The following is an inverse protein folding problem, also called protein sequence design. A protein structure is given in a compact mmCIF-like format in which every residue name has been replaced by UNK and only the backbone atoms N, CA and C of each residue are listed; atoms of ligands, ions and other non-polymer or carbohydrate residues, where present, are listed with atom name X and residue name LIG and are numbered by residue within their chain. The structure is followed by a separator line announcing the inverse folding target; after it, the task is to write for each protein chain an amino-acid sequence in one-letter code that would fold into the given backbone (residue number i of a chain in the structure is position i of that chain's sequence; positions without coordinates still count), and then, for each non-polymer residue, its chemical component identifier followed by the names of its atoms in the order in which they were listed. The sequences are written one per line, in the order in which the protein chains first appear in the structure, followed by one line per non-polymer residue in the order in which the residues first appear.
data_IF_311275774358
#
_entry.id   IF_311275774358
#
_cell.length_a   1.000
_cell.length_b   1.000
_cell.length_c   1.000
_cell.angle_alpha   90.00
_cell.angle_beta   90.00
_cell.angle_gamma   90.00
#
_symmetry.space_group_name_H-M   'P 1'
#
loop_
_entity.id
_entity.type
_entity.pdbx_description
1 polymer ?
#
# COMPACT_ATOMS: atom_id res chain seq x y z
N UNK A 1 7.18 -15.28 17.11
CA UNK A 1 6.02 -14.93 17.22
C UNK A 1 6.09 -13.29 17.32
N UNK A 2 5.57 -12.87 16.14
CA UNK A 2 6.06 -11.28 15.61
C UNK A 2 4.00 -10.66 16.33
N UNK A 3 3.89 -9.47 15.90
CA UNK A 3 2.37 -8.52 16.14
C UNK A 3 2.55 -7.63 14.78
N UNK A 4 1.84 -8.10 14.02
CA UNK A 4 1.59 -7.22 12.79
C UNK A 4 0.12 -6.75 12.54
N UNK A 5 0.82 -5.15 12.32
CA UNK A 5 -0.91 -4.49 11.45
C UNK A 5 -1.35 -4.51 10.37
N UNK A 6 -2.39 -5.18 9.89
CA UNK A 6 -3.01 -4.92 8.22
C UNK A 6 -4.28 -4.64 8.24
N UNK A 7 -4.45 -3.47 7.21
CA UNK A 7 -4.94 -2.79 6.80
C UNK A 7 -6.11 -3.42 5.58
N UNK A 8 -7.19 -3.15 5.38
CA UNK A 8 -8.10 -3.90 5.01
C UNK A 8 -7.69 -5.17 4.58
N UNK A 9 -8.01 -6.34 6.11
CA UNK A 9 -7.98 -7.45 6.76
C UNK A 9 -8.86 -8.34 6.13
N UNK A 10 -10.00 -7.77 6.01
CA UNK A 10 -11.25 -8.70 5.32
C UNK A 10 -11.13 -8.77 4.22
N UNK A 11 -10.70 -8.84 3.58
CA UNK A 11 -11.11 -9.05 2.05
C UNK A 11 -9.70 -8.92 1.08
N UNK A 12 -10.16 -9.86 -0.27
CA UNK A 12 -8.59 -9.53 -0.95
C UNK A 12 -7.24 -10.13 -0.69
N UNK A 13 -6.35 -9.11 -1.16
CA UNK A 13 -4.87 -9.10 -1.04
C UNK A 13 -5.13 -9.02 0.92
N UNK A 14 -5.63 -8.05 1.61
CA UNK A 14 -5.77 -8.00 2.92
C UNK A 14 -5.78 -9.22 3.50
N UNK A 15 -6.92 -10.19 3.01
CA UNK A 15 -7.21 -11.57 3.96
C UNK A 15 -5.82 -11.94 3.47
N UNK A 16 -5.86 -12.62 1.98
CA UNK A 16 -4.70 -13.26 2.00
C UNK A 16 -3.50 -13.17 2.67
N UNK A 17 -2.85 -11.87 2.24
CA UNK A 17 -1.52 -11.27 3.47
C UNK A 17 -2.03 -12.11 5.11
N UNK A 18 -3.33 -11.65 5.39
CA UNK A 18 -3.64 -12.12 6.76
C UNK A 18 -3.64 -13.45 7.52
N UNK A 19 -3.82 -14.27 6.56
CA UNK A 19 -4.01 -15.99 6.60
C UNK A 19 -2.47 -16.33 6.26
N UNK A 20 -1.77 -15.45 5.51
CA UNK A 20 -0.26 -16.33 5.40
C UNK A 20 0.49 -15.80 6.68
N UNK A 21 0.48 -14.79 7.34
CA UNK A 21 1.21 -13.69 8.39
C UNK A 21 0.60 -15.28 9.52
N UNK A 22 -0.80 -15.40 9.69
CA UNK A 22 -0.88 -16.14 10.71
C UNK A 22 -0.77 -17.59 10.82
N UNK A 23 -0.63 -17.89 9.59
CA UNK A 23 -0.04 -19.48 8.90
C UNK A 23 1.48 -19.39 9.02
N UNK A 24 2.18 -18.12 9.23
CA UNK A 24 4.12 -18.08 9.32
C UNK A 24 3.74 -17.94 11.22
N UNK A 25 2.59 -18.25 11.96
CA UNK A 25 2.73 -18.28 13.57
C UNK A 25 2.71 -16.65 13.99
N UNK A 26 2.33 -15.77 13.05
CA UNK A 26 2.32 -14.51 13.42
C UNK A 26 1.17 -13.98 14.48
N UNK A 27 0.95 -13.01 14.90
CA UNK A 27 -0.41 -12.58 15.50
C UNK A 27 -0.55 -11.31 14.94
N UNK A 28 -1.94 -11.24 14.20
CA UNK A 28 -2.23 -10.34 13.74
C UNK A 28 -3.23 -9.59 14.35
N UNK A 29 -3.55 -7.93 13.74
CA UNK A 29 -4.42 -6.98 14.00
C UNK A 29 -5.22 -6.39 12.82
N UNK A 30 -5.73 -6.73 12.38
CA UNK A 30 -6.86 -6.50 11.26
C UNK A 30 -7.50 -5.64 11.72
N UNK A 31 -7.32 -4.31 11.00
CA UNK A 31 -7.98 -3.32 10.41
C UNK A 31 -9.21 -3.16 9.31
N UNK A 32 -9.78 -2.86 9.65
CA UNK A 32 -10.96 -2.88 8.24
C UNK A 32 -12.24 -1.87 9.11
N UNK A 33 -13.22 -1.73 7.70
CA UNK A 33 -14.34 -1.02 8.06
C UNK A 33 -14.85 -1.34 8.80
N UNK A 34 -16.01 -0.54 9.83
CA UNK A 34 -17.21 -1.40 10.86
C UNK A 34 -17.97 -2.36 10.48
N UNK A 35 -18.20 -3.63 10.65
CA UNK A 35 -18.87 -4.42 10.93
C UNK A 35 -18.23 -5.37 9.92
N UNK A 36 -17.16 -4.91 9.54
CA UNK A 36 -16.42 -6.63 8.34
C UNK A 36 -15.85 -7.74 9.57
N UNK A 37 -15.58 -7.66 10.99
CA UNK A 37 -15.17 -8.31 11.93
C UNK A 37 -13.91 -8.56 12.03
N UNK A 38 -12.92 -6.94 11.69
CA UNK A 38 -11.71 -6.89 12.22
C UNK A 38 -11.42 -6.62 13.81
N UNK A 39 -10.20 -6.64 14.20
CA UNK A 39 -9.88 -6.42 15.59
C UNK A 39 -9.84 -5.52 16.08
N UNK A 40 -9.86 -4.20 14.86
CA UNK A 40 -10.54 -2.81 14.84
C UNK A 40 -10.84 -2.25 13.70
N UNK A 41 -12.33 -2.44 13.86
CA UNK A 41 -13.08 -1.40 13.41
C UNK A 41 -12.71 -0.06 12.87
N UNK A 42 -12.45 0.59 11.92
CA UNK A 42 -11.73 2.03 11.34
C UNK A 42 -12.62 2.33 10.25
N UNK A 43 -12.88 3.48 9.92
CA UNK A 43 -13.30 4.58 8.67
C UNK A 43 -11.51 5.31 8.45
N UNK A 44 -10.89 4.25 7.60
CA UNK A 44 -9.60 5.39 7.42
C UNK A 44 -9.68 6.66 6.18
N UNK A 45 -10.15 7.32 5.92
CA UNK A 45 -10.68 8.13 5.12
C UNK A 45 -11.14 9.21 5.80
N UNK A 46 -11.50 9.22 6.56
CA UNK A 46 -11.51 10.40 8.19
C UNK A 46 -10.20 10.35 9.04
N UNK A 47 -9.64 11.48 9.08
CA UNK A 47 -8.64 11.95 10.79
C UNK A 47 -8.80 11.49 11.61
N UNK A 48 -10.09 11.35 11.93
CA UNK A 48 -10.83 10.91 13.69
C UNK A 48 -10.40 9.39 13.67
N UNK A 49 -10.96 8.61 12.09
CA UNK A 49 -11.39 7.22 11.90
C UNK A 49 -9.62 6.70 11.78
N UNK A 50 -8.56 7.65 11.42
CA UNK A 50 -7.38 7.07 11.47
C UNK A 50 -6.41 7.21 12.70
N UNK A 51 -6.95 8.12 13.31
CA UNK A 51 -6.60 8.77 15.08
C UNK A 51 -6.94 7.03 15.89
N UNK A 52 -8.48 7.08 15.26
CA UNK A 52 -8.74 5.55 16.64
C UNK A 52 -8.40 4.23 16.17
N UNK A 53 -8.00 4.18 15.05
CA UNK A 53 -7.15 2.90 14.42
C UNK A 53 -5.93 2.85 14.71
N UNK A 54 -4.85 3.99 14.87
CA UNK A 54 -3.70 3.99 15.51
C UNK A 54 -3.51 3.73 16.99
N UNK A 55 -4.49 4.58 17.90
CA UNK A 55 -5.11 4.24 19.13
C UNK A 55 -5.43 2.97 19.34
N UNK A 56 -6.29 2.34 18.97
CA UNK A 56 -6.53 0.52 19.12
C UNK A 56 -5.28 -0.57 18.62
N UNK A 57 -4.69 0.12 17.40
CA UNK A 57 -3.48 -0.36 17.22
C UNK A 57 -2.80 -0.88 18.49
N UNK A 58 -2.26 0.37 19.19
CA UNK A 58 -1.48 0.46 20.49
C UNK A 58 -2.45 -0.54 21.37
N UNK A 59 -3.19 -0.11 21.49
CA UNK A 59 -4.20 -0.86 22.96
C UNK A 59 -3.88 -1.93 22.26
N UNK A 60 -4.04 -2.87 21.42
CA UNK A 60 -3.57 -4.34 21.23
C UNK A 60 -2.40 -4.85 21.07
N UNK A 61 -1.82 -3.95 20.71
CA UNK A 61 -0.38 -4.67 20.51
C UNK A 61 0.81 -4.01 21.78
N UNK A 62 0.37 -3.34 22.48
CA UNK A 62 0.98 -3.12 24.07
C UNK A 62 1.95 -1.87 23.14
N UNK A 63 3.08 -1.96 23.72
CA UNK A 63 4.48 -1.08 23.99
C UNK A 63 5.32 -1.33 22.60
N UNK A 64 5.04 -2.14 21.71
CA UNK A 64 5.69 -2.30 20.67
C UNK A 64 4.53 -3.28 19.70
N UNK A 65 5.38 -2.73 18.51
CA UNK A 65 4.73 -3.33 16.93
C UNK A 65 5.69 -3.82 16.32
N UNK A 66 5.63 -5.08 15.79
CA UNK A 66 6.94 -5.79 14.85
C UNK A 66 6.30 -5.67 13.86
N UNK A 67 5.38 -5.20 12.85
CA UNK A 67 4.78 -5.22 11.38
C UNK A 67 4.01 -4.52 11.20
N UNK A 68 4.04 -3.81 10.34
CA UNK A 68 2.92 -2.98 10.14
C UNK A 68 2.43 -2.90 8.07
N UNK A 69 1.19 -3.43 7.73
CA UNK A 69 0.83 -3.74 5.87
C UNK A 69 -0.10 -2.19 6.10
N UNK A 70 0.16 -1.35 5.24
CA UNK A 70 -1.12 -0.67 5.10
C UNK A 70 -1.29 -1.01 3.17
N UNK A 71 -2.66 -1.98 3.35
CA UNK A 71 -2.87 -2.57 2.68
C UNK A 71 -4.45 -2.02 2.16
N UNK A 72 -5.01 -1.27 2.89
CA UNK A 72 -6.54 -0.61 2.60
C UNK A 72 -6.32 0.39 1.45
N UNK A 73 -6.81 0.57 0.43
CA UNK A 73 -7.13 1.33 -0.81
C UNK A 73 -8.64 1.31 -1.31
N UNK A 74 -9.02 2.22 -1.94
CA UNK A 74 -9.99 2.25 -3.22
C UNK A 74 -9.68 3.32 -3.97
N UNK A 75 -10.56 2.73 -4.85
CA UNK A 75 -10.52 3.51 -6.60
C UNK A 75 -11.58 3.71 -6.71
N UNK A 76 -12.09 5.09 -7.04
CA UNK A 76 -13.09 5.56 -7.48
C UNK A 76 -13.14 7.52 -7.67
N UNK A 77 -14.19 7.96 -8.31
CA UNK A 77 -13.69 9.18 -8.44
C UNK A 77 -14.28 10.72 -7.51
N UNK A 78 -14.64 10.03 -6.16
CA UNK A 78 -14.55 10.69 -4.91
C UNK A 78 -12.90 10.78 -4.51
N UNK A 79 -12.30 12.05 -5.38
CA UNK A 79 -10.87 12.24 -5.09
C UNK A 79 -10.76 12.28 -3.20
N UNK A 80 -11.41 12.86 -2.44
CA UNK A 80 -11.68 13.13 -1.03
C UNK A 80 -11.25 11.54 -0.55
N UNK A 81 -11.93 11.10 -0.48
CA UNK A 81 -12.24 9.26 -0.06
C UNK A 81 -11.21 8.51 -0.54
N UNK A 82 -10.71 8.80 -1.84
CA UNK A 82 -9.17 8.08 -2.21
C UNK A 82 -8.00 9.07 -2.01
N UNK A 83 -7.40 10.20 -1.42
CA UNK A 83 -7.03 10.63 -0.67
C UNK A 83 -6.90 10.32 0.48
N UNK A 84 -7.72 10.41 1.42
CA UNK A 84 -8.23 9.68 2.59
C UNK A 84 -7.93 8.51 3.02
N UNK A 85 -8.21 7.60 2.11
CA UNK A 85 -7.82 6.04 2.08
C UNK A 85 -6.31 5.73 2.01
N UNK A 86 -6.13 6.49 0.50
CA UNK A 86 -5.00 5.41 -0.01
C UNK A 86 -3.61 6.12 0.60
N UNK A 87 -3.68 7.90 0.71
CA UNK A 87 -2.61 8.49 1.09
C UNK A 87 -2.64 8.76 2.37
N UNK A 88 -3.51 9.62 3.33
CA UNK A 88 -3.51 9.74 4.91
C UNK A 88 -4.00 8.51 5.44
N UNK A 89 -4.78 7.39 4.62
CA UNK A 89 -4.73 6.06 5.57
C UNK A 89 -3.17 5.90 5.68
N UNK A 90 -2.39 5.65 5.13
CA UNK A 90 -0.84 4.90 5.14
C UNK A 90 0.11 6.26 5.75
N UNK A 91 -0.11 7.30 5.59
CA UNK A 91 0.79 8.15 6.06
C UNK A 91 0.46 8.52 7.90
N UNK A 92 -0.44 8.90 7.92
CA UNK A 92 -1.18 8.81 9.32
C UNK A 92 -0.83 7.16 10.15
N UNK A 93 -0.97 6.45 9.61
CA UNK A 93 -0.56 5.04 10.76
C UNK A 93 1.07 4.49 10.38
N UNK A 94 2.07 5.18 9.73
CA UNK A 94 3.06 4.64 9.77
C UNK A 94 3.33 5.65 10.45
N UNK A 95 3.02 6.95 10.57
CA UNK A 95 3.65 8.06 11.46
C UNK A 95 3.27 7.89 12.67
N UNK A 96 1.53 7.66 12.95
CA UNK A 96 1.43 7.41 14.32
C UNK A 96 2.02 5.81 15.31
N UNK A 97 2.05 4.88 13.97
CA UNK A 97 3.03 3.57 14.96
C UNK A 97 4.33 3.61 14.67
N UNK A 98 5.05 4.83 14.20
CA UNK A 98 6.21 4.53 14.28
C UNK A 98 6.92 4.30 15.40
N UNK A 99 6.90 5.01 16.33
CA UNK A 99 7.22 4.55 17.70
C UNK A 99 7.47 3.43 18.16
N UNK A 100 6.43 2.70 18.24
CA UNK A 100 5.72 1.46 18.52
C UNK A 100 7.08 0.48 17.49
N UNK A 101 7.06 0.97 16.40
CA UNK A 101 7.80 -0.12 15.63
C UNK A 101 9.67 0.32 15.93
N UNK A 102 9.89 1.61 16.18
CA UNK A 102 10.99 1.75 16.51
C UNK A 102 11.36 0.96 17.97
N UNK A 103 10.16 0.57 18.93
CA UNK A 103 10.68 -0.01 20.26
C UNK A 103 11.19 -1.31 20.08
N UNK A 104 10.45 -1.90 19.14
CA UNK A 104 10.83 -3.21 18.34
C UNK A 104 12.13 -3.71 17.94
N UNK A 105 12.74 -2.78 17.59
CA UNK A 105 14.33 -2.58 17.28
C UNK A 105 14.50 -3.31 15.79
N UNK A 106 13.58 -3.73 15.50
CA UNK A 106 13.98 -4.83 14.09
C UNK A 106 11.99 -4.67 13.51
N UNK A 107 11.62 -3.65 13.00
CA UNK A 107 10.40 -3.91 12.65
C UNK A 107 10.31 -4.04 11.15
N UNK A 108 9.58 -4.26 10.55
CA UNK A 108 9.34 -3.53 8.79
C UNK A 108 7.88 -3.35 8.94
N UNK A 109 7.59 -2.41 7.66
CA UNK A 109 6.35 -1.60 7.21
C UNK A 109 6.27 -2.41 5.73
N UNK A 110 5.50 -2.33 5.14
CA UNK A 110 5.27 -2.31 3.99
C UNK A 110 3.92 -2.01 3.75
N UNK A 111 3.79 -1.37 2.13
CA UNK A 111 2.88 0.05 1.49
C UNK A 111 2.14 -0.89 0.55
N UNK A 112 1.15 -1.04 0.41
CA UNK A 112 0.50 -1.77 -0.91
C UNK A 112 0.45 -0.64 -1.88
N UNK A 113 1.24 -0.72 -2.90
CA UNK A 113 1.15 0.62 -3.63
C UNK A 113 0.39 0.29 -5.08
N UNK A 114 0.90 0.46 -6.43
CA UNK A 114 0.28 -0.33 -7.39
C UNK A 114 1.28 0.03 -8.33
N UNK A 115 1.80 -0.84 -9.24
CA UNK A 115 2.50 -0.97 -10.74
C UNK A 115 1.64 -0.05 -11.51
N UNK A 116 0.38 0.62 -11.82
CA UNK A 116 0.07 1.82 -12.29
C UNK A 116 0.74 2.96 -12.24
N UNK A 117 1.42 3.19 -10.87
CA UNK A 117 2.03 4.45 -11.31
C UNK A 117 3.70 4.38 -11.79
N UNK A 118 3.94 2.99 -12.10
CA UNK A 118 4.68 3.03 -13.27
C UNK A 118 4.19 2.55 -14.78
N UNK A 119 3.34 2.29 -14.77
CA UNK A 119 3.15 1.85 -16.17
C UNK A 119 1.94 2.86 -16.97
N UNK A 120 1.54 3.42 -16.05
CA UNK A 120 0.46 4.56 -16.90
C UNK A 120 1.07 5.58 -17.12
N UNK A 121 0.80 6.17 -18.13
CA UNK A 121 1.53 7.49 -18.98
C UNK A 121 0.80 8.98 -18.22
N UNK A 122 1.27 9.79 -18.39
CA UNK A 122 0.80 10.91 -18.06
C UNK A 122 0.30 11.65 -17.07
N UNK A 123 0.54 10.86 -15.93
CA UNK A 123 -0.46 11.12 -14.33
C UNK A 123 0.38 12.53 -14.56
N UNK A 124 -0.77 13.30 -13.95
CA UNK A 124 -0.53 14.98 -13.16
C UNK A 124 0.21 15.02 -12.29
N UNK A 125 1.32 15.40 -12.17
CA UNK A 125 2.67 15.22 -11.36
C UNK A 125 2.61 16.43 -9.94
N UNK A 126 1.74 17.47 -10.84
CA UNK A 126 1.74 18.98 -9.90
C UNK A 126 0.84 18.50 -8.57
N UNK A 127 -0.74 17.72 -8.63
CA UNK A 127 -1.16 17.56 -7.58
C UNK A 127 -0.59 16.24 -6.79
N UNK A 128 0.40 14.98 -7.28
CA UNK A 128 0.99 14.48 -6.39
C UNK A 128 1.93 14.99 -5.79
N UNK A 129 2.60 16.50 -6.35
CA UNK A 129 3.49 17.51 -5.21
C UNK A 129 2.50 17.61 -4.59
N UNK A 130 1.92 18.44 -4.37
CA UNK A 130 0.88 19.05 -3.52
C UNK A 130 0.43 18.29 -2.45
N UNK A 131 -0.09 16.75 -2.69
CA UNK A 131 -0.50 15.82 -1.59
C UNK A 131 1.10 15.36 -1.31
N UNK A 132 1.97 15.05 -1.48
CA UNK A 132 3.59 14.83 -0.76
C UNK A 132 3.67 15.70 -0.10
N UNK A 133 3.55 17.26 -0.20
CA UNK A 133 3.53 17.93 0.46
C UNK A 133 2.73 18.61 1.43
N UNK A 134 1.70 17.69 1.53
CA UNK A 134 0.90 17.63 2.87
C UNK A 134 -0.80 18.98 2.41
N UNK A 135 -0.47 19.22 0.85
CA UNK A 135 -1.48 20.04 0.68
C UNK A 135 -2.99 19.65 -0.02
N UNK A 136 -3.17 18.83 0.70
CA UNK A 136 -4.85 17.96 0.27
C UNK A 136 -5.61 18.85 -0.34
N UNK A 137 -5.68 20.02 -0.11
CA UNK A 137 -6.62 21.02 -0.66
C UNK A 137 -6.47 21.13 -2.28
N UNK A 138 -5.15 21.68 -2.17
CA UNK A 138 -4.65 22.05 -3.49
C UNK A 138 -4.75 20.90 -4.51
N UNK A 139 -4.26 19.63 -3.91
CA UNK A 139 -4.31 18.68 -4.95
C UNK A 139 -5.75 18.32 -5.14
N UNK A 140 -6.85 18.07 -4.50
CA UNK A 140 -7.91 18.02 -4.90
C UNK A 140 -8.50 19.21 -5.66
N UNK A 141 -8.07 20.22 -5.49
CA UNK A 141 -8.77 21.54 -6.70
C UNK A 141 -7.72 21.19 -7.94
N UNK A 142 -6.62 20.80 -7.97
CA UNK A 142 -6.22 20.51 -9.27
C UNK A 142 -6.73 19.11 -10.30
N UNK A 143 -7.49 18.33 -9.02
CA UNK A 143 -7.88 16.85 -9.79
C UNK A 143 -9.63 17.33 -10.23
N UNK A 144 -10.19 18.60 -9.79
CA UNK A 144 -11.79 18.64 -10.15
C UNK A 144 -12.14 18.28 -11.60
N UNK A 145 -11.50 18.87 -12.19
CA UNK A 145 -12.21 18.16 -13.50
C UNK A 145 -11.19 16.88 -14.47
N UNK A 146 -10.98 16.28 -13.76
CA UNK A 146 -10.45 14.57 -14.28
C UNK A 146 -10.17 14.17 -12.45
N UNK A 147 -11.23 13.63 -12.22
CA UNK A 147 -11.19 12.90 -10.85
C UNK A 147 -10.89 11.54 -10.99
N UNK A 148 -10.65 10.72 -12.49
CA UNK A 148 -10.32 9.76 -12.78
C UNK A 148 -9.10 9.57 -12.27
N UNK A 149 -7.57 10.23 -12.13
CA UNK A 149 -6.53 10.68 -11.64
C UNK A 149 -6.41 10.33 -10.19
N UNK A 150 -7.56 10.58 -9.36
CA UNK A 150 -7.36 10.69 -8.12
C UNK A 150 -6.47 8.96 -7.14
N UNK A 151 -6.98 8.08 -7.83
CA UNK A 151 -6.06 6.91 -7.21
C UNK A 151 -4.78 6.72 -7.81
N UNK A 152 -4.47 7.12 -8.95
CA UNK A 152 -3.16 7.39 -9.59
C UNK A 152 -2.12 7.93 -8.53
N UNK A 153 -2.85 9.33 -8.64
CA UNK A 153 -2.22 10.28 -8.19
C UNK A 153 -1.92 9.77 -6.66
N UNK A 154 -2.67 9.35 -5.86
CA UNK A 154 -2.78 8.82 -4.26
C UNK A 154 -1.69 7.94 -4.28
N UNK A 155 -1.84 6.79 -4.87
CA UNK A 155 -0.59 5.68 -4.87
C UNK A 155 0.68 6.53 -5.25
N UNK A 156 1.10 7.46 -6.38
CA UNK A 156 2.47 8.00 -6.61
C UNK A 156 2.87 9.04 -5.31
N UNK A 157 1.91 9.29 -4.78
CA UNK A 157 2.68 10.15 -3.76
C UNK A 157 2.90 9.71 -2.65
N UNK A 158 2.34 8.41 -2.65
CA UNK A 158 2.33 7.23 -1.51
C UNK A 158 4.24 6.74 -1.58
N UNK A 159 4.18 6.72 -3.02
CA UNK A 159 5.19 5.87 -3.51
C UNK A 159 6.33 6.96 -3.09
N UNK A 160 6.02 8.23 -3.41
CA UNK A 160 7.00 8.74 -3.06
C UNK A 160 7.79 9.75 -1.77
N UNK A 161 6.34 9.49 -1.06
CA UNK A 161 6.35 9.73 0.75
C UNK A 161 7.56 8.19 1.04
N UNK A 162 7.39 7.13 0.92
CA UNK A 162 7.94 6.09 0.81
C UNK A 162 9.78 6.27 0.96
N UNK A 163 9.63 6.35 -0.39
CA UNK A 163 11.01 6.85 -1.35
C UNK A 163 11.42 7.54 -0.19
N UNK A 164 11.20 8.85 0.53
CA UNK A 164 11.81 9.94 0.88
C UNK A 164 12.09 9.28 2.55
N UNK A 165 11.15 8.52 2.64
CA UNK A 165 11.16 8.34 4.26
C UNK A 165 12.17 6.91 4.97
N UNK A 166 12.09 6.03 3.91
CA UNK A 166 12.83 4.52 4.24
C UNK A 166 13.90 4.85 4.60
N UNK A 167 14.87 5.73 4.36
CA UNK A 167 16.25 5.36 4.23
C UNK A 167 17.14 6.75 4.87
N UNK A 168 15.75 7.25 6.04
CA UNK A 168 16.04 8.24 7.45
C UNK A 168 16.57 7.77 8.26
N UNK A 169 16.79 8.40 9.46
CA UNK A 169 17.07 8.14 10.94
C UNK A 169 15.90 7.89 11.39
N UNK A 170 15.12 8.56 11.25
CA UNK A 170 13.62 7.50 12.14
C UNK A 170 13.14 6.72 11.50
N UNK A 171 13.27 6.02 10.67
CA UNK A 171 13.35 4.78 10.01
C UNK A 171 14.57 4.12 9.69
N UNK A 172 15.22 3.64 8.69
CA UNK A 172 16.29 2.50 8.57
C UNK A 172 17.17 3.08 10.03
N UNK A 173 17.30 4.06 10.40
CA UNK A 173 17.97 4.39 11.61
C UNK A 173 17.61 3.92 13.05
N UNK A 174 16.38 3.30 13.26
CA UNK A 174 15.71 3.18 14.13
C UNK A 174 15.56 1.98 14.30
N UNK A 175 16.07 0.83 12.83
CA UNK A 175 15.48 -0.49 12.81
C UNK A 175 14.43 -0.69 12.14
N UNK A 176 13.89 0.11 11.31
CA UNK A 176 12.65 -0.01 10.93
C UNK A 176 13.03 0.16 9.05
N UNK A 177 12.81 -1.50 8.35
CA UNK A 177 12.55 -1.37 6.98
C UNK A 177 11.16 -0.85 6.77
N UNK A 178 11.33 -0.10 5.36
CA UNK A 178 9.85 0.46 5.05
C UNK A 178 10.06 0.20 3.20
N UNK A 179 9.30 -0.90 2.91
CA UNK A 179 9.37 -1.17 1.68
C UNK A 179 7.72 -0.90 0.75
N UNK A 180 7.81 -1.13 0.02
CA UNK A 180 6.36 -1.03 -1.45
C UNK A 180 6.46 -2.02 -2.20
N UNK A 181 5.50 -2.22 -2.13
CA UNK A 181 4.77 -3.52 -3.68
C UNK A 181 3.97 -2.84 -4.06
N UNK A 182 4.10 -3.59 -5.67
CA UNK A 182 3.33 -2.72 -6.74
C UNK A 182 2.55 -3.86 -7.53
N UNK A 183 1.39 -4.56 -7.23
CA UNK A 183 0.48 -5.02 -7.58
C UNK A 183 0.03 -4.85 -9.24
N UNK A 184 0.33 -5.61 -10.17
CA UNK A 184 -0.18 -5.39 -10.88
C UNK A 184 -1.57 -5.96 -10.77
N UNK A 185 -2.48 -6.77 -12.03
CA UNK A 185 -3.71 -7.28 -11.70
C UNK A 185 -4.07 -8.61 -10.93
N UNK A 186 -4.60 -8.52 -9.69
CA UNK A 186 -4.76 -9.86 -8.94
C UNK A 186 -6.04 -10.21 -8.80
N UNK A 187 -6.38 -11.39 -9.02
CA UNK A 187 -7.68 -12.43 -8.98
C UNK A 187 -8.26 -11.76 -7.69
N UNK A 188 -8.89 -10.91 -7.10
CA UNK A 188 -9.39 -10.68 -5.98
C UNK A 188 -11.11 -10.44 -6.45
N UNK A 189 -11.86 -10.70 -5.58
CA UNK A 189 -13.25 -10.80 -5.56
C UNK A 189 -13.85 -9.73 -6.87
N UNK A 190 -12.88 -8.42 -6.31
CA UNK A 190 -13.33 -7.09 -7.26
C UNK A 190 -13.15 -7.05 -8.60
N UNK A 191 -12.13 -7.79 -8.72
CA UNK A 191 -10.97 -8.21 -10.24
C UNK A 191 -12.57 -9.21 -10.98
N UNK A 192 -12.84 -10.33 -10.66
CA UNK A 192 -13.88 -11.25 -10.77
C UNK A 192 -15.34 -9.93 -11.35
N UNK A 193 -15.14 -9.43 -10.23
CA UNK A 193 -16.96 -8.68 -10.66
C UNK A 193 -16.68 -7.95 -11.64
N UNK A 194 -15.26 -7.34 -11.92
CA UNK A 194 -14.97 -6.22 -12.78
C UNK A 194 -14.85 -7.08 -14.20
N UNK A 195 -14.54 -7.97 -14.27
CA UNK A 195 -14.14 -9.09 -15.61
C UNK A 195 -15.86 -9.61 -15.69
N UNK A 196 -16.41 -9.11 -15.09
CA UNK A 196 -18.18 -9.22 -15.36
C UNK A 196 -18.63 -8.25 -16.44
N UNK A 197 -18.26 -6.91 -16.19
CA UNK A 197 -18.12 -5.89 -16.74
C UNK A 197 -18.13 -5.63 -18.45
N UNK A 198 -18.41 -6.09 -19.32
CA UNK A 198 -17.71 -5.85 -20.71
C UNK A 198 -16.62 -5.19 -21.05
N UNK A 199 -16.88 -3.64 -20.61
CA UNK A 199 -16.33 -2.42 -20.95
C UNK A 199 -14.72 -2.65 -20.11
N UNK A 200 -14.72 -3.07 -18.49
CA UNK A 200 -13.55 -3.12 -17.90
C UNK A 200 -13.07 -4.71 -18.32
N UNK A 201 -14.02 -5.19 -18.44
CA UNK A 201 -13.31 -6.55 -19.32
C UNK A 201 -12.15 -6.38 -20.17
N UNK A 202 -12.99 -5.83 -21.45
CA UNK A 202 -12.08 -5.44 -22.38
C UNK A 202 -10.67 -4.59 -22.12
N UNK A 203 -10.78 -3.48 -21.00
CA UNK A 203 -9.49 -2.78 -21.24
C UNK A 203 -8.68 -4.01 -19.90
N UNK A 204 -9.14 -4.39 -19.05
CA UNK A 204 -7.99 -5.62 -18.22
C UNK A 204 -7.43 -6.30 -18.82
N UNK A 205 -8.06 -7.39 -20.08
CA UNK A 205 -7.85 -7.86 -20.74
C UNK A 205 -7.14 -7.87 -22.03
N UNK A 206 -7.12 -6.37 -22.20
CA UNK A 206 -6.28 -5.55 -23.34
C UNK A 206 -4.82 -5.26 -23.07
N UNK A 207 -4.50 -5.44 -21.05
CA UNK A 207 -3.30 -5.44 -20.83
C UNK A 207 -2.24 -6.46 -21.01
N UNK A 208 -1.20 -6.13 -21.28
CA UNK A 208 0.07 -7.28 -21.57
C UNK A 208 -0.05 -8.33 -19.85
N UNK A 209 0.32 -9.58 -20.30
CA UNK A 209 0.31 -10.30 -19.05
C UNK A 209 1.21 -11.28 -19.17
N UNK A 210 2.87 -10.65 -19.36
CA UNK A 210 3.77 -11.92 -20.20
C UNK A 210 4.31 -13.17 -19.28
N UNK A 211 3.75 -13.36 -18.07
CA UNK A 211 3.72 -14.53 -17.38
C UNK A 211 2.38 -15.69 -17.89
N UNK A 212 1.50 -14.69 -18.36
CA UNK A 212 0.30 -15.40 -19.02
C UNK A 212 -0.59 -15.93 -18.38
N UNK A 213 -0.90 -15.02 -17.08
CA UNK A 213 -1.85 -15.40 -15.95
C UNK A 213 -2.19 -13.87 -14.91
N UNK A 214 -3.21 -14.08 -14.11
CA UNK A 214 -2.77 -12.63 -13.24
C UNK A 214 -2.06 -13.53 -11.78
N UNK A 215 -2.09 -12.67 -11.16
CA UNK A 215 -1.44 -12.91 -9.64
C UNK A 215 -2.63 -13.27 -9.24
N UNK A 216 -2.16 -14.14 -8.45
CA UNK A 216 -3.52 -14.76 -7.00
C UNK A 216 -2.73 -13.73 -5.61
N UNK A 217 -3.98 -13.43 -5.08
CA UNK A 217 -4.01 -13.36 -3.03
C UNK A 217 -2.80 -13.02 -2.51
N UNK A 218 -2.59 -14.80 -2.62
CA UNK A 218 -1.60 -15.61 -2.08
C UNK A 218 -0.35 -15.33 -2.51
N UNK A 219 0.09 -14.98 -3.65
CA UNK A 219 1.37 -14.75 -4.32
C UNK A 219 1.97 -13.44 -3.46
N UNK A 220 0.83 -12.32 -3.38
CA UNK A 220 1.28 -11.09 -2.31
C UNK A 220 1.23 -11.56 -0.99
N UNK A 221 0.46 -12.19 -0.55
CA UNK A 221 0.83 -12.91 0.79
C UNK A 221 2.08 -13.38 0.92
N UNK A 222 2.95 -13.85 0.30
CA UNK A 222 3.75 -14.65 0.30
C UNK A 222 5.11 -13.29 0.27
N UNK A 223 4.76 -12.31 -0.77
CA UNK A 223 6.11 -11.61 -0.84
C UNK A 223 5.81 -10.63 0.30
N UNK A 224 4.88 -10.16 1.02
CA UNK A 224 4.37 -9.57 2.19
C UNK A 224 5.18 -10.34 3.60
N UNK A 225 4.88 -11.58 3.52
CA UNK A 225 5.80 -12.35 4.44
C UNK A 225 7.25 -12.48 4.41
N UNK A 226 7.67 -12.16 2.87
CA UNK A 226 9.11 -12.58 2.90
C UNK A 226 9.69 -11.35 3.35
N UNK A 227 8.66 -9.74 2.86
CA UNK A 227 9.70 -8.44 3.40
C UNK A 227 9.04 -8.10 4.36
N UNK A 228 8.47 -8.56 5.51
CA UNK A 228 8.44 -8.59 7.19
C UNK A 228 9.58 -9.75 7.67
N UNK A 229 9.95 -10.61 7.20
CA UNK A 229 10.77 -11.27 8.09
C UNK A 229 11.96 -11.17 7.65
N UNK A 230 13.32 -11.63 8.84
CA UNK A 230 14.44 -11.20 8.72
C UNK A 230 15.23 -11.51 7.81
N UNK A 231 15.06 -12.40 6.79
CA UNK A 231 15.47 -12.39 5.76
C UNK A 231 15.52 -11.26 4.66
N UNK A 232 14.44 -10.67 4.52
CA UNK A 232 14.73 -9.02 3.90
C UNK A 232 15.03 -7.90 4.68
N UNK A 233 16.04 -8.11 5.34
CA UNK A 233 16.67 -7.03 6.73
C UNK A 233 17.29 -5.75 5.53
N UNK A 234 17.91 -6.50 4.47
CA UNK A 234 18.66 -5.51 3.82
C UNK A 234 17.98 -4.88 2.50
N UNK A 235 16.30 -5.12 2.68
CA UNK A 235 15.81 -4.79 1.60
C UNK A 235 14.86 -3.17 2.45
N UNK A 236 15.43 -2.13 1.55
CA UNK A 236 14.82 -0.71 2.04
C UNK A 236 14.32 0.40 1.16
N UNK A 237 13.17 1.19 1.38
CA UNK A 237 12.99 1.85 0.65
C UNK A 237 12.64 1.65 -0.82
N UNK A 238 12.59 0.26 -0.97
CA UNK A 238 12.42 -0.83 -2.42
C UNK A 238 10.86 -0.09 -2.95
N UNK A 239 10.35 -0.62 -4.13
CA UNK A 239 9.28 -0.72 -4.87
C UNK A 239 8.92 -2.13 -5.34
N UNK A 240 8.69 -3.01 -5.45
CA UNK A 240 8.88 -4.43 -5.88
C UNK A 240 7.32 -4.74 -6.30
N UNK A 241 7.49 -4.83 -7.95
CA UNK A 241 6.56 -5.36 -9.01
C UNK A 241 6.23 -6.49 -8.15
N UNK A 242 5.28 -6.67 -8.75
CA UNK A 242 4.41 -8.12 -8.52
C UNK A 242 3.66 -8.18 -9.53
N UNK A 243 4.01 -7.73 -10.85
CA UNK A 243 3.20 -7.76 -11.70
C UNK A 243 3.22 -9.21 -13.26
N UNK A 244 3.69 -9.72 -13.03
CA UNK A 244 4.15 -10.77 -14.14
C UNK A 244 5.17 -9.77 -15.05
N UNK A 245 5.69 -9.41 -15.01
CA UNK A 245 6.32 -8.66 -16.01
C UNK A 245 5.84 -7.61 -16.59
N UNK A 246 4.19 -7.02 -16.18
CA UNK A 246 4.35 -6.06 -16.87
C UNK A 246 4.79 -4.50 -17.22
N UNK A 247 5.42 -4.14 -15.91
CA UNK A 247 6.10 -3.09 -15.90
C UNK A 247 7.31 -3.26 -17.03
N UNK A 248 7.48 -4.38 -17.25
CA UNK A 248 8.88 -4.38 -18.09
C UNK A 248 8.93 -4.55 -19.58
N UNK A 249 7.55 -5.07 -19.46
CA UNK A 249 6.69 -5.16 -21.08
C UNK A 249 7.19 -3.42 -21.48
N UNK A 250 6.69 -2.81 -20.76
CA UNK A 250 6.26 -1.24 -20.90
C UNK A 250 7.15 -0.52 -20.81
N UNK A 251 8.34 -0.38 -20.26
CA UNK A 251 9.07 -0.20 -19.78
C UNK A 251 10.27 -0.76 -19.79
N UNK A 252 11.12 -1.81 -20.43
CA UNK A 252 12.07 -1.96 -20.19
C UNK A 252 13.67 -1.96 -20.27
N UNK A 253 13.67 -0.68 -21.14
CA UNK A 253 14.91 0.74 -20.75
C UNK A 253 14.35 1.57 -20.17
N UNK A 254 13.80 1.79 -19.38
CA UNK A 254 13.88 2.57 -18.37
C UNK A 254 14.66 2.46 -16.74
N UNK A 255 15.21 1.54 -16.50
CA UNK A 255 15.96 1.08 -15.71
C UNK A 255 17.08 0.13 -16.05
N UNK A 256 18.53 0.66 -15.97
CA UNK A 256 18.79 1.76 -14.71
C UNK A 256 19.16 2.77 -15.39
N UNK A 257 18.51 3.91 -14.68
CA UNK A 257 18.84 5.41 -14.81
C UNK A 257 20.79 5.69 -14.05
N UNK A 258 20.96 6.51 -15.30
CA UNK A 258 21.70 7.39 -14.76
C UNK A 258 21.78 8.38 -13.71
N UNK A 259 22.17 8.49 -12.53
CA UNK A 259 22.04 9.40 -11.38
C UNK A 259 22.14 10.76 -11.68
N UNK A 260 22.01 11.81 -11.55
CA UNK A 260 22.95 12.87 -11.73
C UNK A 260 22.57 13.74 -10.42
N UNK A 261 23.30 14.10 -10.17
CA UNK A 261 23.56 15.03 -9.03
C UNK A 261 23.16 16.79 -9.41
#
# INVERSE_FOLDING_TARGET
MSTIAVTGSQAGMGLAIRRRLEEAGHRVIGVDLPGHGAEVDADLSSAPGRQAAVAAILAQAGDTLDGLVCNAGVDNENIGLVFGVNYWGVVDLLTGLQPALARAGRAAAVVNVSNSVHITPNIPLEPVAALTEGDAAQAQELLQTQPHWAYQVSKFAVARWLRRHAATEMWAGSGITLNGICPGAVMTDLLRKDLEDPRKREAIMGLPRPIGEFATPEAVGDLVEFLLSPRARFVVGQLIMIDGGQEVYFRRDALPVVWQR
#
